data_IF_869236458074
#
_entry.id   IF_869236458074
#
_cell.length_a   1.000
_cell.length_b   1.000
_cell.length_c   1.000
_cell.angle_alpha   90.00
_cell.angle_beta   90.00
_cell.angle_gamma   90.00
#
_symmetry.space_group_name_H-M   'P 1'
#
loop_
_entity.id
_entity.type
_entity.pdbx_description
1 polymer ?
#
# COMPACT_ATOMS: atom_id res chain seq x y z
N UNK A 1 1.68 11.68 15.84
CA UNK A 1 2.72 12.17 14.83
C UNK A 1 1.41 12.47 13.26
N UNK A 2 0.76 11.40 13.34
CA UNK A 2 0.23 11.97 11.73
C UNK A 2 -0.77 12.91 12.15
N UNK A 3 -1.80 13.42 13.61
CA UNK A 3 -2.69 13.71 14.13
C UNK A 3 -2.18 15.23 13.97
N UNK A 4 -0.77 15.68 14.22
CA UNK A 4 -0.40 17.16 14.48
C UNK A 4 -0.16 17.68 13.13
N UNK A 5 0.62 16.45 11.78
CA UNK A 5 1.36 16.94 10.59
C UNK A 5 -0.51 17.15 9.62
N UNK A 6 -1.93 16.37 10.53
CA UNK A 6 -3.15 16.57 9.06
C UNK A 6 -3.85 17.95 10.02
N UNK A 7 -3.27 18.14 11.16
CA UNK A 7 -3.62 19.81 11.22
C UNK A 7 -2.97 20.74 11.19
N UNK A 8 -1.43 20.76 11.26
CA UNK A 8 -0.74 22.21 10.46
C UNK A 8 -0.93 22.26 9.01
N UNK A 9 -1.22 20.97 8.60
CA UNK A 9 -1.48 21.55 7.08
C UNK A 9 -2.93 21.87 6.23
N UNK A 10 -2.86 22.62 6.09
CA UNK A 10 -4.27 23.59 4.68
C UNK A 10 -4.41 22.82 3.99
N UNK A 11 -5.29 21.33 4.17
CA UNK A 11 -5.47 20.57 3.31
C UNK A 11 -6.81 20.66 3.08
N UNK A 12 -7.10 20.23 1.58
CA UNK A 12 -8.32 20.15 1.06
C UNK A 12 -8.78 18.49 0.91
N UNK A 13 -8.12 17.99 0.53
CA UNK A 13 -8.06 16.21 0.83
C UNK A 13 -7.14 16.30 1.05
N UNK A 14 -7.60 15.08 2.04
CA UNK A 14 -6.04 13.74 2.96
C UNK A 14 -6.63 12.40 2.18
N UNK A 15 -5.48 11.58 1.68
CA UNK A 15 -5.27 10.10 1.27
C UNK A 15 -4.69 9.02 2.43
N UNK A 16 -5.38 8.54 2.95
CA UNK A 16 -4.47 7.46 4.17
C UNK A 16 -4.54 6.19 3.40
N UNK A 17 -3.73 5.46 2.88
CA UNK A 17 -3.25 3.96 2.47
C UNK A 17 -2.96 3.13 3.62
N UNK A 18 -3.18 1.94 3.46
CA UNK A 18 -2.89 0.72 4.27
C UNK A 18 -3.53 1.29 5.92
N UNK A 19 -4.91 1.59 5.67
CA UNK A 19 -5.85 1.92 7.06
C UNK A 19 -6.28 0.76 7.29
N UNK A 20 -6.22 0.28 8.66
CA UNK A 20 -7.29 -0.70 8.94
C UNK A 20 -8.60 -0.02 8.99
N UNK A 21 -9.37 -0.37 8.13
CA UNK A 21 -10.89 0.02 7.94
C UNK A 21 -11.71 0.09 9.23
N UNK A 22 -11.23 -1.37 9.74
CA UNK A 22 -12.15 -1.79 10.94
C UNK A 22 -12.07 -1.08 12.53
N UNK A 23 -11.08 -0.19 12.11
CA UNK A 23 -10.66 0.69 13.17
C UNK A 23 -10.87 2.30 12.94
N UNK A 24 -11.20 2.54 11.71
CA UNK A 24 -11.70 3.82 11.59
C UNK A 24 -13.50 3.89 11.50
N UNK A 25 -13.31 4.69 12.87
CA UNK A 25 -14.79 5.25 13.55
C UNK A 25 -14.51 7.02 13.31
N UNK A 26 -15.90 7.19 13.01
CA UNK A 26 -16.63 8.35 13.15
C UNK A 26 -14.98 9.64 13.87
N UNK A 27 -15.35 8.65 15.40
CA UNK A 27 -14.05 9.45 16.49
C UNK A 27 -12.61 10.02 16.41
N UNK A 28 -12.21 8.44 15.47
CA UNK A 28 -11.17 8.68 14.82
C UNK A 28 -10.50 9.43 14.13
N UNK A 29 -11.72 10.06 12.99
CA UNK A 29 -11.33 10.79 12.30
C UNK A 29 -11.63 12.30 12.45
N UNK A 30 -12.44 12.18 13.72
CA UNK A 30 -12.58 13.87 14.59
C UNK A 30 -11.35 13.78 15.29
N UNK A 31 -10.40 12.98 15.86
CA UNK A 31 -9.66 13.58 16.48
C UNK A 31 -8.45 13.58 15.25
N UNK A 32 -8.56 13.00 14.12
CA UNK A 32 -7.40 13.20 13.12
C UNK A 32 -7.24 14.64 12.57
N UNK A 33 -8.84 14.77 12.34
CA UNK A 33 -9.02 16.29 11.32
C UNK A 33 -9.22 17.43 12.05
N UNK A 34 -10.08 17.28 13.72
CA UNK A 34 -10.24 18.54 14.65
C UNK A 34 -11.79 18.62 14.10
N UNK A 35 -12.26 18.81 13.21
CA UNK A 35 -13.81 19.30 12.41
C UNK A 35 -14.76 18.48 13.76
N UNK A 36 -15.51 19.79 13.99
CA UNK A 36 -16.31 19.22 15.47
C UNK A 36 -18.14 18.83 14.42
N UNK A 37 -18.49 19.28 13.09
CA UNK A 37 -18.91 18.68 12.41
C UNK A 37 -19.58 18.52 11.26
N UNK A 38 -20.61 17.64 10.71
CA UNK A 38 -19.96 17.34 9.11
C UNK A 38 -19.46 16.08 8.46
N UNK A 39 -18.71 15.29 9.43
CA UNK A 39 -18.00 14.40 9.02
C UNK A 39 -18.66 13.31 8.81
N UNK A 40 -19.43 12.84 9.01
CA UNK A 40 -20.52 11.69 8.34
C UNK A 40 -20.36 11.48 7.13
N UNK A 41 -20.49 12.79 6.49
CA UNK A 41 -20.65 13.28 4.60
C UNK A 41 -19.20 13.21 4.39
N UNK A 42 -17.88 13.63 5.08
CA UNK A 42 -16.73 14.51 4.24
C UNK A 42 -15.54 12.97 4.67
N UNK A 43 -15.56 11.34 4.79
CA UNK A 43 -15.01 10.45 4.75
C UNK A 43 -15.17 9.16 3.59
N UNK A 44 -14.92 8.82 3.00
CA UNK A 44 -15.03 7.69 2.63
C UNK A 44 -13.56 6.66 2.90
N UNK A 45 -14.19 5.23 3.03
CA UNK A 45 -13.33 4.23 3.76
C UNK A 45 -13.38 3.18 2.51
N UNK A 46 -12.58 3.44 1.72
CA UNK A 46 -12.41 2.51 0.00
C UNK A 46 -11.94 0.77 0.48
N UNK A 47 -12.49 -0.35 0.62
CA UNK A 47 -11.99 -1.49 1.20
C UNK A 47 -11.57 -2.30 -0.33
N UNK A 48 -10.31 -2.59 -0.56
CA UNK A 48 -10.11 -3.71 -1.33
C UNK A 48 -10.09 -5.30 -0.67
N UNK A 49 -10.34 -6.11 -2.03
CA UNK A 49 -10.64 -7.19 -1.31
C UNK A 49 -9.41 -8.10 -1.53
N UNK A 50 -9.11 -8.66 -0.35
CA UNK A 50 -7.88 -9.28 -0.37
C UNK A 50 -6.80 -8.29 -0.05
N UNK A 51 -7.06 -7.01 0.34
CA UNK A 51 -5.94 -6.47 0.99
C UNK A 51 -5.64 -5.72 2.23
N UNK A 52 -4.87 -5.94 3.40
CA UNK A 52 -4.86 -5.68 4.52
C UNK A 52 -4.93 -4.59 5.42
N UNK A 53 -4.76 -3.91 4.35
CA UNK A 53 -5.83 -2.30 5.15
C UNK A 53 -6.19 -1.72 3.17
N UNK A 54 -7.30 -0.61 3.73
CA UNK A 54 -8.12 0.41 2.39
C UNK A 54 -7.39 1.48 2.59
N UNK A 55 -7.90 2.11 1.90
CA UNK A 55 -7.72 3.78 1.37
C UNK A 55 -9.36 4.60 2.32
N UNK A 56 -8.40 5.47 3.11
CA UNK A 56 -9.31 6.50 4.22
C UNK A 56 -9.32 7.82 2.70
N UNK A 57 -9.66 8.31 2.72
CA UNK A 57 -10.18 9.48 1.84
C UNK A 57 -10.70 10.39 2.98
N UNK A 58 -10.47 11.24 3.22
CA UNK A 58 -10.80 12.78 4.32
C UNK A 58 -10.98 13.90 3.62
N UNK A 59 -11.90 14.65 3.23
CA UNK A 59 -12.09 15.80 2.89
C UNK A 59 -12.66 16.96 3.48
N UNK A 60 -11.91 18.13 3.46
CA UNK A 60 -12.57 19.41 4.62
C UNK A 60 -13.42 20.03 4.02
N UNK A 61 -14.37 19.75 4.97
CA UNK A 61 -15.94 20.86 4.52
C UNK A 61 -15.72 22.22 4.64
N UNK A 62 -15.13 22.80 4.87
CA UNK A 62 -14.96 24.65 4.74
C UNK A 62 -14.31 24.56 3.81
N UNK A 63 -13.24 23.81 2.89
CA UNK A 63 -12.76 24.40 1.51
C UNK A 63 -13.79 24.14 0.08
N UNK A 64 -14.74 22.85 0.29
CA UNK A 64 -15.66 22.63 -0.46
C UNK A 64 -16.84 22.57 -0.17
N UNK A 65 -18.14 23.13 -0.50
CA UNK A 65 -19.16 22.49 -0.07
C UNK A 65 -19.18 22.58 -1.80
N UNK A 66 -19.86 20.86 -2.03
CA UNK A 66 -20.57 20.14 -3.04
C UNK A 66 -21.50 21.02 -3.23
N UNK A 67 -21.69 21.80 -5.09
CA UNK A 67 -22.35 22.60 -5.47
C UNK A 67 -23.49 22.28 -5.33
N UNK A 68 -24.77 23.03 -4.24
CA UNK A 68 -25.55 22.84 -4.25
C UNK A 68 -26.68 22.41 -5.49
N UNK A 69 -26.88 20.80 -5.07
CA UNK A 69 -27.86 20.62 -5.57
C UNK A 69 -28.26 18.93 -4.95
N UNK A 70 -27.54 18.31 -4.25
CA UNK A 70 -27.77 16.97 -3.56
C UNK A 70 -27.29 17.12 -2.34
N UNK A 71 -27.66 17.02 -0.89
CA UNK A 71 -27.08 15.99 -0.26
C UNK A 71 -27.24 14.61 0.03
N UNK A 72 -26.99 13.96 -1.26
CA UNK A 72 -27.12 12.38 -1.08
C UNK A 72 -26.08 12.04 -0.31
N UNK A 73 -26.65 11.03 0.74
CA UNK A 73 -25.50 10.46 1.79
C UNK A 73 -25.44 9.28 1.32
N UNK A 74 -26.27 9.24 -0.10
CA UNK A 74 -25.72 7.66 -1.38
C UNK A 74 -24.28 8.03 -1.18
N UNK A 75 -23.42 6.49 -0.80
CA UNK A 75 -22.08 6.42 -0.56
C UNK A 75 -21.73 6.06 -2.14
N UNK A 76 -22.49 5.43 -2.85
CA UNK A 76 -22.55 4.89 -4.44
C UNK A 76 -22.00 6.41 -5.06
N UNK A 77 -23.34 7.57 -4.37
CA UNK A 77 -23.38 8.27 -5.61
C UNK A 77 -22.41 9.33 -5.27
N UNK A 78 -21.48 9.47 -4.10
CA UNK A 78 -20.19 10.32 -3.58
C UNK A 78 -18.98 9.32 -4.05
N UNK A 79 -18.88 8.33 -4.83
CA UNK A 79 -17.88 7.56 -4.68
C UNK A 79 -18.07 8.05 -6.52
N UNK A 80 -19.27 8.05 -7.49
CA UNK A 80 -19.24 8.40 -8.66
C UNK A 80 -18.68 9.98 -8.77
N UNK A 81 -19.52 10.86 -7.90
CA UNK A 81 -19.36 12.25 -7.91
C UNK A 81 -17.54 12.42 -7.60
N UNK A 82 -17.10 12.28 -6.84
CA UNK A 82 -15.73 12.02 -6.26
C UNK A 82 -14.82 11.38 -7.81
N UNK A 83 -14.84 10.03 -8.11
CA UNK A 83 -14.48 9.20 -9.73
C UNK A 83 -14.13 10.50 -10.73
N UNK A 84 -15.35 11.32 -10.92
CA UNK A 84 -15.66 12.04 -11.97
C UNK A 84 -15.13 13.41 -12.14
N UNK A 85 -15.11 14.06 -10.78
CA UNK A 85 -14.13 15.11 -10.21
C UNK A 85 -12.70 14.77 -10.36
N UNK A 86 -12.32 13.68 -10.03
CA UNK A 86 -10.75 13.16 -9.93
C UNK A 86 -10.27 12.60 -11.61
N UNK A 87 -10.90 11.87 -12.26
CA UNK A 87 -11.42 11.35 -13.73
C UNK A 87 -10.85 12.51 -14.34
N UNK A 88 -11.31 13.67 -13.77
CA UNK A 88 -11.43 15.18 -15.18
C UNK A 88 -9.67 15.53 -14.66
N UNK A 89 -9.29 15.84 -13.02
CA UNK A 89 -8.67 16.39 -12.33
C UNK A 89 -6.96 16.21 -13.29
N UNK A 90 -7.12 14.47 -12.40
CA UNK A 90 -5.67 13.61 -12.81
C UNK A 90 -5.35 13.77 -14.28
N UNK A 91 -6.27 13.68 -15.23
CA UNK A 91 -6.25 13.65 -16.44
C UNK A 91 -7.07 12.21 -16.97
N UNK A 92 -7.67 11.77 -17.92
CA UNK A 92 -7.44 10.66 -18.43
C UNK A 92 -6.30 9.97 -18.89
N UNK A 93 -6.11 8.57 -18.27
CA UNK A 93 -4.97 8.25 -18.79
C UNK A 93 -5.19 8.10 -20.17
N UNK A 94 -3.70 8.25 -21.04
CA UNK A 94 -4.10 8.44 -22.28
C UNK A 94 -3.69 6.70 -22.40
N UNK A 95 -4.13 6.54 -23.53
CA UNK A 95 -4.66 4.99 -24.15
C UNK A 95 -2.77 4.94 -24.67
N UNK A 96 -2.38 3.58 -23.56
CA UNK A 96 -1.34 3.38 -24.02
C UNK A 96 -0.87 3.56 -25.91
N UNK A 97 -0.19 4.40 -26.09
CA UNK A 97 0.82 4.27 -27.55
C UNK A 97 1.21 3.05 -27.95
N UNK A 98 1.30 2.04 -26.89
CA UNK A 98 2.07 0.34 -27.23
C UNK A 98 1.35 -0.41 -26.71
N UNK A 99 1.09 -1.62 -26.75
CA UNK A 99 0.92 -2.18 -25.97
C UNK A 99 1.88 -3.43 -26.10
N UNK A 100 2.34 -3.64 -25.22
CA UNK A 100 3.62 -4.85 -24.91
C UNK A 100 2.92 -6.18 -24.94
N UNK A 101 2.89 -6.69 -26.09
CA UNK A 101 2.57 -8.18 -25.98
C UNK A 101 3.77 -9.14 -25.48
N UNK A 102 3.55 -9.60 -24.33
CA UNK A 102 4.59 -10.34 -23.53
C UNK A 102 5.42 -11.82 -24.00
N UNK A 103 4.53 -12.60 -24.77
CA UNK A 103 5.14 -13.56 -25.97
C UNK A 103 6.51 -12.32 -27.03
N UNK A 104 6.55 -11.33 -27.24
CA UNK A 104 7.32 -10.93 -28.27
C UNK A 104 8.68 -10.64 -27.04
N UNK A 105 8.18 -10.22 -26.04
CA UNK A 105 9.77 -10.06 -24.65
C UNK A 105 10.00 -11.70 -24.41
N UNK A 106 9.13 -12.54 -23.67
CA UNK A 106 9.19 -13.42 -23.62
C UNK A 106 9.05 -14.50 -24.23
N UNK A 107 9.87 -14.95 -25.46
CA UNK A 107 9.72 -15.84 -26.55
C UNK A 107 9.30 -17.69 -25.33
N UNK A 108 8.34 -18.47 -26.07
CA UNK A 108 8.45 -19.56 -25.31
C UNK A 108 9.51 -20.75 -25.35
N UNK A 109 10.49 -20.03 -25.55
CA UNK A 109 12.00 -20.40 -24.73
C UNK A 109 11.43 -20.27 -23.24
N UNK A 110 11.00 -21.49 -22.34
CA UNK A 110 11.20 -21.71 -21.12
C UNK A 110 12.68 -21.46 -20.69
N UNK A 111 13.22 -20.84 -19.70
CA UNK A 111 14.64 -20.51 -19.27
C UNK A 111 14.35 -22.31 -18.81
N UNK A 112 15.47 -22.76 -19.01
CA UNK A 112 15.90 -24.37 -17.97
C UNK A 112 15.77 -24.31 -16.72
N UNK A 113 14.31 -24.44 -16.13
CA UNK A 113 14.24 -24.17 -14.96
C UNK A 113 15.20 -24.92 -13.91
N UNK A 114 16.20 -25.97 -14.70
CA UNK A 114 17.51 -26.55 -13.87
C UNK A 114 17.87 -25.53 -13.15
N UNK A 115 18.01 -24.55 -13.08
CA UNK A 115 18.28 -23.66 -12.29
C UNK A 115 17.61 -23.00 -11.18
N UNK A 116 16.44 -22.92 -10.83
CA UNK A 116 15.29 -23.17 -10.23
C UNK A 116 15.47 -24.20 -8.87
N UNK A 117 16.18 -25.37 -9.48
CA UNK A 117 16.26 -26.88 -8.92
C UNK A 117 17.67 -26.98 -7.75
N UNK A 118 18.28 -25.34 -7.62
CA UNK A 118 19.85 -25.34 -6.88
C UNK A 118 19.07 -25.00 -5.52
N UNK A 119 20.32 -26.21 -5.10
CA UNK A 119 19.84 -26.07 -3.25
C UNK A 119 19.98 -24.84 -2.67
N UNK A 120 19.41 -24.03 -1.53
CA UNK A 120 20.18 -23.07 -1.00
C UNK A 120 20.95 -23.50 -0.34
N UNK A 121 22.33 -22.46 -0.09
CA UNK A 121 23.67 -22.61 0.51
C UNK A 121 23.33 -21.92 1.51
N UNK A 122 23.94 -22.24 2.92
CA UNK A 122 24.61 -21.34 4.18
C UNK A 122 25.38 -20.19 3.71
N UNK A 123 26.22 -20.35 3.14
CA UNK A 123 27.70 -18.90 2.47
C UNK A 123 26.61 -18.13 1.54
N UNK A 124 25.73 -18.69 1.06
CA UNK A 124 25.15 -17.57 -0.21
C UNK A 124 23.89 -16.97 0.70
N UNK A 125 23.17 -17.78 1.54
CA UNK A 125 22.22 -17.23 2.55
C UNK A 125 22.92 -15.92 3.49
N UNK A 126 24.08 -15.99 3.64
CA UNK A 126 24.96 -15.05 4.57
C UNK A 126 25.39 -14.14 3.70
N UNK A 127 26.11 -14.36 2.98
CA UNK A 127 26.36 -13.47 1.21
C UNK A 127 25.35 -12.40 0.83
N UNK A 128 24.26 -13.00 0.92
CA UNK A 128 23.12 -12.16 0.44
C UNK A 128 22.96 -10.94 1.91
N UNK A 129 22.51 -11.27 2.76
CA UNK A 129 22.60 -10.64 3.86
C UNK A 129 23.14 -9.64 4.09
N UNK A 130 24.34 -10.07 4.20
CA UNK A 130 25.48 -9.15 4.21
C UNK A 130 25.44 -8.19 3.02
N UNK A 131 25.63 -8.13 1.51
CA UNK A 131 25.18 -7.71 0.75
C UNK A 131 24.01 -6.88 0.23
N UNK A 132 23.45 -6.59 1.11
CA UNK A 132 22.25 -6.14 1.52
C UNK A 132 22.23 -4.95 1.78
N UNK A 133 21.96 -3.91 0.79
CA UNK A 133 21.42 -2.50 1.75
C UNK A 133 20.76 -1.90 2.56
N UNK A 134 21.53 -1.47 3.87
CA UNK A 134 20.43 -0.73 4.83
C UNK A 134 19.51 0.17 4.65
N UNK A 135 19.56 0.62 3.54
CA UNK A 135 19.26 2.07 3.28
C UNK A 135 17.43 1.61 2.72
N UNK A 136 16.57 0.43 3.04
CA UNK A 136 14.90 0.18 3.17
C UNK A 136 14.63 0.24 4.70
N UNK A 137 13.74 1.42 4.06
CA UNK A 137 12.61 1.74 5.42
C UNK A 137 12.25 0.28 5.85
N UNK A 138 11.48 0.18 7.25
CA UNK A 138 11.23 -0.65 7.63
C UNK A 138 10.09 -1.27 6.72
N UNK A 139 10.23 -2.75 6.68
CA UNK A 139 8.75 -3.43 6.09
C UNK A 139 7.84 -3.43 7.21
N UNK A 140 6.43 -3.54 6.81
CA UNK A 140 5.48 -3.67 7.81
C UNK A 140 5.96 -4.51 9.10
N UNK A 141 6.94 -5.03 9.41
CA UNK A 141 6.66 -5.72 10.67
C UNK A 141 8.21 -5.01 11.20
N UNK A 142 8.61 -3.81 10.76
CA UNK A 142 9.57 -3.05 12.00
C UNK A 142 10.69 -3.73 11.65
N UNK A 143 11.15 -4.47 11.14
CA UNK A 143 12.24 -5.01 11.11
C UNK A 143 13.33 -4.20 9.93
N UNK A 144 14.68 -3.81 10.77
CA UNK A 144 15.65 -3.69 9.96
C UNK A 144 16.59 -4.05 9.70
N UNK A 145 17.26 -4.08 8.05
CA UNK A 145 18.42 -4.93 7.86
C UNK A 145 19.61 -5.01 8.51
N UNK A 146 19.82 -4.39 9.48
CA UNK A 146 20.93 -3.77 10.28
C UNK A 146 20.57 -5.00 11.17
N UNK A 147 19.38 -5.78 12.02
CA UNK A 147 18.84 -7.08 12.59
C UNK A 147 19.38 -8.01 12.36
N UNK A 148 19.03 -8.38 10.61
CA UNK A 148 19.58 -9.52 9.86
C UNK A 148 21.07 -9.49 9.76
N UNK A 149 21.90 -8.37 9.88
CA UNK A 149 23.02 -8.31 9.82
C UNK A 149 23.60 -8.88 10.77
N UNK A 150 23.32 -8.29 11.64
CA UNK A 150 23.75 -8.62 13.40
C UNK A 150 23.68 -9.95 13.99
N UNK A 151 22.65 -10.55 13.72
CA UNK A 151 22.04 -11.85 13.72
C UNK A 151 22.21 -13.16 13.02
N UNK A 152 22.41 -12.49 11.84
CA UNK A 152 22.73 -13.39 10.79
C UNK A 152 22.88 -15.00 11.17
N UNK A 153 24.76 -15.41 12.06
CA UNK A 153 24.78 -16.33 12.49
C UNK A 153 23.54 -17.05 13.35
N UNK A 154 22.70 -16.31 14.11
CA UNK A 154 21.70 -17.25 14.68
C UNK A 154 20.35 -17.26 14.11
N UNK A 155 20.02 -16.66 12.87
CA UNK A 155 19.04 -16.77 12.13
C UNK A 155 19.33 -18.25 10.74
N UNK A 156 20.57 -18.29 10.90
CA UNK A 156 21.01 -19.05 9.44
C UNK A 156 20.57 -20.25 8.92
N UNK A 157 20.29 -20.74 10.30
CA UNK A 157 19.37 -22.18 10.76
C UNK A 157 18.54 -22.47 9.97
N UNK A 158 17.23 -21.92 10.72
CA UNK A 158 16.07 -21.71 10.78
C UNK A 158 15.17 -20.97 9.17
N UNK A 159 16.11 -20.26 8.84
CA UNK A 159 16.20 -19.79 7.71
C UNK A 159 16.28 -20.59 6.44
N UNK A 160 17.42 -21.32 6.21
CA UNK A 160 17.95 -22.26 5.50
C UNK A 160 16.65 -23.39 5.37
N UNK A 161 16.42 -23.58 6.79
CA UNK A 161 15.60 -24.99 6.36
C UNK A 161 13.70 -24.25 6.20
N UNK A 162 13.70 -22.89 6.50
CA UNK A 162 12.39 -22.59 5.82
C UNK A 162 12.67 -22.98 4.04
N UNK A 163 12.80 -22.27 3.61
CA UNK A 163 14.32 -22.32 2.43
C UNK A 163 14.30 -23.73 1.88
N UNK A 164 15.10 -24.44 2.38
CA UNK A 164 14.60 -25.87 1.95
C UNK A 164 13.16 -26.43 1.72
N UNK A 165 12.35 -26.28 3.13
CA UNK A 165 10.97 -26.80 2.64
C UNK A 165 9.85 -26.21 1.66
N UNK A 166 10.11 -25.26 1.64
CA UNK A 166 9.53 -24.10 0.48
C UNK A 166 10.05 -24.50 -0.79
N UNK A 167 11.55 -25.36 -1.02
CA UNK A 167 11.42 -26.09 -2.65
C UNK A 167 11.44 -27.43 -2.31
N UNK A 168 10.94 -27.77 -1.33
CA UNK A 168 10.51 -29.16 -1.71
C UNK A 168 8.76 -29.65 -1.61
N UNK A 169 8.10 -28.28 -1.41
CA UNK A 169 7.21 -28.13 -1.20
C UNK A 169 6.25 -27.23 -1.68
N UNK A 170 6.32 -26.82 -2.92
CA UNK A 170 5.76 -25.51 -3.95
C UNK A 170 4.43 -25.64 -3.77
#
# INVERSE_FOLDING_TARGET
MVKQVVRDLHYSLIFLFETKLSQVSIRTVKQLTGFKSGLSQNFIALDVDGASGGILAIRNPNIWILGSSDQTSDPFQIAEEFRDFYGNLLGKAKKPLMTINWSDIYPPVYPLISHLDYPFFEDELLGVIKASKNYKSPRPDGILMEFFKKNGDLLKDGVLHILIDLQNNP
#
